data_IF_001694064264
#
_entry.id   IF_001694064264
#
_cell.length_a   1.000
_cell.length_b   1.000
_cell.length_c   1.000
_cell.angle_alpha   90.00
_cell.angle_beta   90.00
_cell.angle_gamma   90.00
#
_symmetry.space_group_name_H-M   'P 1'
#
loop_
_entity.id
_entity.type
_entity.pdbx_description
1 polymer ?
#
# COMPACT_ATOMS: atom_id res chain seq x y z
N UNK A 1 25.42 -17.18 0.44
CA UNK A 1 23.70 -17.71 0.14
C UNK A 1 23.46 -17.95 0.91
N UNK A 2 22.52 -17.45 2.04
CA UNK A 2 21.90 -17.62 2.90
C UNK A 2 20.31 -17.84 2.56
N UNK A 3 19.92 -19.31 2.51
CA UNK A 3 18.70 -19.92 2.19
C UNK A 3 17.75 -18.93 2.68
N UNK A 4 17.43 -19.26 4.64
CA UNK A 4 17.15 -19.03 5.37
C UNK A 4 16.33 -17.20 5.07
N UNK A 5 17.54 -16.08 4.81
CA UNK A 5 17.30 -14.87 4.50
C UNK A 5 16.32 -15.00 3.19
N UNK A 6 16.55 -16.16 2.41
CA UNK A 6 16.08 -16.03 0.82
C UNK A 6 14.48 -16.11 0.71
N UNK A 7 13.91 -17.25 2.26
CA UNK A 7 12.61 -17.69 2.24
C UNK A 7 12.11 -16.48 3.40
N UNK A 8 12.75 -15.98 4.25
CA UNK A 8 12.17 -14.86 5.11
C UNK A 8 12.02 -13.68 3.84
N UNK A 9 13.28 -13.01 3.00
CA UNK A 9 12.79 -12.10 2.20
C UNK A 9 11.82 -12.13 1.19
N UNK A 10 11.45 -13.71 0.72
CA UNK A 10 10.44 -14.19 -0.23
C UNK A 10 9.02 -13.88 0.59
N UNK A 11 8.37 -14.33 1.73
CA UNK A 11 7.67 -14.01 2.47
C UNK A 11 7.30 -12.76 2.78
N UNK A 12 8.35 -11.65 3.01
CA UNK A 12 8.09 -9.97 3.30
C UNK A 12 7.67 -9.54 1.61
N UNK A 13 8.41 -10.12 0.59
CA UNK A 13 8.10 -9.44 -0.46
C UNK A 13 6.33 -10.09 -0.55
N UNK A 14 5.80 -10.93 -0.72
CA UNK A 14 5.00 -11.68 -0.80
C UNK A 14 3.56 -10.65 0.09
N UNK A 15 3.79 -10.44 1.33
CA UNK A 15 2.85 -9.95 2.15
C UNK A 15 2.81 -8.33 1.86
N UNK A 16 4.16 -7.73 0.97
CA UNK A 16 4.29 -6.31 0.53
C UNK A 16 3.36 -6.23 -0.85
N UNK A 17 3.48 -7.38 -1.64
CA UNK A 17 2.68 -7.12 -2.52
C UNK A 17 1.16 -7.76 -2.61
N UNK A 18 0.42 -8.41 -1.68
CA UNK A 18 -0.99 -8.69 -1.56
C UNK A 18 -1.61 -7.51 -1.01
N UNK A 19 -0.37 -7.13 0.12
CA UNK A 19 -1.14 -5.70 0.80
C UNK A 19 -1.52 -4.24 0.00
N UNK A 20 -0.39 -4.23 -1.49
CA UNK A 20 -0.52 -3.45 -2.27
C UNK A 20 -1.42 -3.90 -3.47
N UNK A 21 -2.22 -5.47 -3.42
CA UNK A 21 -2.58 -5.98 -4.39
C UNK A 21 -4.11 -6.18 -3.67
N UNK A 22 -4.76 -5.83 -3.06
CA UNK A 22 -6.17 -5.50 -2.17
C UNK A 22 -6.10 -4.06 -1.81
N UNK A 23 -5.15 -3.10 -1.98
CA UNK A 23 -5.07 -1.73 -1.88
C UNK A 23 -5.41 -1.30 -3.32
N UNK A 24 -5.26 -1.77 -4.43
CA UNK A 24 -4.65 -1.09 -5.75
C UNK A 24 -5.89 -0.85 -6.27
N UNK A 25 -7.08 -0.75 -5.98
CA UNK A 25 -8.20 -0.14 -6.10
C UNK A 25 -7.84 1.18 -6.86
N UNK A 26 -8.83 2.07 -7.73
CA UNK A 26 -8.84 3.30 -8.07
C UNK A 26 -9.40 4.16 -6.70
N UNK A 27 -8.47 5.42 -6.43
CA UNK A 27 -9.04 6.35 -6.07
C UNK A 27 -10.78 6.57 -5.80
N UNK A 28 -11.65 6.50 -4.73
CA UNK A 28 -12.83 6.74 -4.72
C UNK A 28 -12.94 8.12 -5.38
N UNK A 29 -13.85 8.92 -6.65
CA UNK A 29 -13.64 9.79 -6.82
C UNK A 29 -14.76 11.06 -5.86
N UNK A 30 -14.19 11.92 -5.68
CA UNK A 30 -14.49 13.42 -4.60
C UNK A 30 -16.29 13.59 -6.13
N UNK A 31 -16.98 13.80 -5.22
CA UNK A 31 -18.64 14.51 -5.85
C UNK A 31 -18.62 15.94 -5.95
N UNK A 32 -17.49 16.42 -5.47
CA UNK A 32 -17.01 17.95 -5.16
C UNK A 32 -17.83 18.52 -6.60
N UNK A 33 -19.26 19.41 -6.04
CA UNK A 33 -19.72 20.30 -6.59
C UNK A 33 -19.53 21.46 -5.65
N UNK A 34 -18.82 22.61 -6.39
CA UNK A 34 -18.40 23.56 -5.16
C UNK A 34 -19.30 24.34 -4.49
N UNK A 35 -20.50 24.02 -4.54
CA UNK A 35 -21.77 24.35 -4.19
C UNK A 35 -22.76 22.84 -3.53
N UNK A 36 -22.24 21.64 -3.00
CA UNK A 36 -23.13 20.59 -2.31
C UNK A 36 -23.50 20.70 -1.13
N UNK A 37 -24.65 20.23 -1.18
CA UNK A 37 -25.11 20.19 0.43
C UNK A 37 -24.10 19.61 1.69
N UNK A 38 -24.68 19.85 2.94
CA UNK A 38 -23.89 19.36 4.01
C UNK A 38 -23.60 17.92 4.06
N UNK A 39 -24.43 17.03 3.14
CA UNK A 39 -24.73 15.88 3.36
C UNK A 39 -23.78 15.32 2.14
N UNK A 40 -23.08 15.80 0.68
CA UNK A 40 -22.32 15.45 0.37
C UNK A 40 -20.46 16.36 0.54
N UNK A 41 -20.81 17.24 1.21
CA UNK A 41 -19.56 17.67 2.02
C UNK A 41 -19.03 16.49 2.83
N UNK A 42 -20.13 16.04 3.82
CA UNK A 42 -19.08 14.53 5.03
C UNK A 42 -19.37 13.75 4.08
N UNK A 43 -19.88 13.58 2.73
CA UNK A 43 -19.54 12.08 2.01
C UNK A 43 -17.91 12.30 1.33
N UNK A 44 -17.95 13.58 1.08
CA UNK A 44 -16.25 13.84 1.02
C UNK A 44 -15.58 13.66 1.44
N UNK A 45 -15.80 13.65 2.98
CA UNK A 45 -14.47 13.99 4.03
C UNK A 45 -14.93 12.27 4.12
N UNK A 46 -15.54 11.29 4.14
CA UNK A 46 -15.20 10.01 4.15
C UNK A 46 -14.71 9.58 3.29
N UNK A 47 -14.85 9.93 1.84
CA UNK A 47 -14.13 9.55 0.81
C UNK A 47 -12.44 9.94 1.09
N UNK A 48 -12.69 11.06 1.26
CA UNK A 48 -10.82 11.40 1.73
C UNK A 48 -10.45 10.63 2.70
N UNK A 49 -10.92 10.27 3.95
CA UNK A 49 -10.38 8.96 4.79
C UNK A 49 -9.98 7.76 4.53
N UNK A 50 -11.32 7.15 3.52
CA UNK A 50 -10.80 5.51 3.10
C UNK A 50 -9.79 5.84 1.99
N UNK A 51 -9.93 7.04 1.48
CA UNK A 51 -8.86 7.29 -0.10
C UNK A 51 -6.87 7.44 0.82
N UNK A 52 -7.17 7.80 1.97
CA UNK A 52 -5.79 8.22 2.71
C UNK A 52 -5.36 6.81 3.64
N UNK A 53 -6.37 6.20 4.06
CA UNK A 53 -5.78 4.64 4.41
C UNK A 53 -5.61 4.00 3.27
N UNK A 54 -6.02 3.78 2.35
CA UNK A 54 -5.65 2.90 1.15
C UNK A 54 -4.43 3.85 0.66
N UNK A 55 -4.18 4.84 0.19
CA UNK A 55 -2.80 5.37 0.48
C UNK A 55 -1.70 5.10 0.93
N UNK A 56 -1.80 5.25 2.75
CA UNK A 56 -0.44 4.81 3.54
C UNK A 56 -0.74 3.14 3.28
N UNK A 57 -1.79 2.31 3.13
CA UNK A 57 -1.33 0.91 3.12
C UNK A 57 -0.15 0.77 1.70
N UNK A 58 -0.87 1.32 0.38
CA UNK A 58 0.04 1.18 -0.61
C UNK A 58 1.69 1.55 -0.18
N UNK A 59 1.86 2.18 0.29
CA UNK A 59 2.97 3.03 0.82
C UNK A 59 3.89 2.01 1.73
N UNK A 60 3.31 1.40 2.71
CA UNK A 60 3.75 0.14 3.43
C UNK A 60 3.87 -0.70 2.26
N UNK A 61 3.30 -1.02 2.01
CA UNK A 61 3.35 -2.57 0.83
C UNK A 61 4.40 -2.27 0.12
N UNK A 62 4.62 -0.99 -0.73
CA UNK A 62 5.83 -0.83 -1.32
C UNK A 62 6.90 -0.84 -0.67
N UNK A 63 6.84 -0.57 0.76
CA UNK A 63 8.13 -0.52 1.86
C UNK A 63 8.30 -1.93 1.86
N UNK A 64 8.03 -2.50 2.28
CA UNK A 64 7.92 -3.88 2.35
C UNK A 64 8.09 -4.70 1.02
N UNK A 65 7.65 -4.19 -0.36
CA UNK A 65 8.41 -4.65 -1.19
C UNK A 65 9.78 -4.54 -1.49
N UNK A 66 10.20 -3.18 -1.35
CA UNK A 66 11.53 -2.79 -1.56
C UNK A 66 12.50 -3.14 -0.63
N UNK A 67 12.17 -3.48 1.04
CA UNK A 67 13.03 -4.14 1.99
C UNK A 67 13.15 -5.86 1.51
N UNK A 68 12.22 -6.32 1.21
CA UNK A 68 12.53 -7.29 0.51
C UNK A 68 13.61 -7.86 -0.43
N UNK A 69 13.87 -6.90 -1.71
CA UNK A 69 14.99 -6.81 -2.68
C UNK A 69 15.91 -6.87 -1.95
N UNK A 70 16.16 -5.52 -0.86
CA UNK A 70 17.02 -5.43 -0.24
C UNK A 70 17.75 -6.48 0.24
N UNK A 71 16.98 -7.13 1.29
CA UNK A 71 17.46 -8.59 1.64
C UNK A 71 17.79 -9.63 1.29
N UNK A 72 16.82 -9.90 -0.31
CA UNK A 72 17.53 -10.62 -1.23
C UNK A 72 18.79 -10.28 -1.93
N UNK A 73 19.49 -9.19 -2.12
CA UNK A 73 20.08 -8.58 -2.90
C UNK A 73 21.46 -8.47 -1.72
N UNK A 74 21.38 -8.45 0.07
CA UNK A 74 22.18 -8.92 1.09
C UNK A 74 22.76 -10.42 1.06
N UNK A 75 22.17 -11.14 1.10
CA UNK A 75 21.64 -12.54 1.08
C UNK A 75 22.37 -13.16 -0.37
N UNK A 76 22.78 -12.56 -1.78
CA UNK A 76 23.51 -12.62 -2.94
C UNK A 76 24.84 -12.16 -2.65
N UNK A 77 25.17 -11.06 -1.90
CA UNK A 77 26.51 -10.43 -1.41
C UNK A 77 27.35 -11.36 -0.21
N UNK A 78 26.64 -11.85 0.27
CA UNK A 78 26.96 -12.75 1.57
C UNK A 78 27.21 -14.23 1.38
#
# INVERSE_FOLDING_TARGET
MSTYLQIAATFIGLIGTLLMFFNSYSLLPYESAMMGSDEIIENDRLTRTKNHKMLVRQKIGIGLLTFSFLLQLVSYAL
#
